data_IF_990028110083
#
_entry.id   IF_990028110083
#
_cell.length_a   1.000
_cell.length_b   1.000
_cell.length_c   1.000
_cell.angle_alpha   90.00
_cell.angle_beta   90.00
_cell.angle_gamma   90.00
#
_symmetry.space_group_name_H-M   'P 1'
#
loop_
_entity.id
_entity.type
_entity.pdbx_description
1 polymer ?
#
# COMPACT_ATOMS: atom_id res chain seq x y z
N UNK A 1 4.84 10.36 1.33
CA UNK A 1 3.51 9.77 0.88
C UNK A 1 2.53 10.44 0.89
N UNK A 2 1.90 11.28 0.16
CA UNK A 2 0.40 12.01 0.28
C UNK A 2 -0.16 11.72 -0.52
N UNK A 3 -1.73 11.35 -0.71
CA UNK A 3 -2.40 10.75 -1.35
C UNK A 3 -3.88 11.68 -1.66
N UNK A 4 -4.08 12.67 -1.14
CA UNK A 4 -4.82 13.07 -0.94
C UNK A 4 -4.98 14.61 -1.94
N UNK A 5 -4.61 14.97 -2.82
CA UNK A 5 -4.70 15.80 -3.85
C UNK A 5 -3.35 16.25 -4.47
N UNK A 6 -2.89 16.03 -5.58
CA UNK A 6 -1.70 16.03 -6.23
C UNK A 6 -2.37 16.25 -7.87
N UNK A 7 -1.54 16.81 -9.18
CA UNK A 7 -1.98 16.48 -10.74
C UNK A 7 -2.43 14.95 -10.71
N UNK A 8 -3.55 14.10 -11.27
CA UNK A 8 -4.48 13.17 -11.04
C UNK A 8 -3.67 11.60 -11.79
N UNK A 9 -2.33 11.97 -12.03
CA UNK A 9 -1.74 10.74 -11.99
C UNK A 9 -0.38 10.64 -10.68
N UNK A 10 -0.31 11.66 -10.14
CA UNK A 10 0.20 11.62 -8.85
C UNK A 10 -0.57 11.38 -7.48
N UNK A 11 -1.95 10.85 -7.67
CA UNK A 11 -2.90 10.75 -6.68
C UNK A 11 -3.50 9.30 -6.95
N UNK A 12 -4.19 9.04 -6.39
CA UNK A 12 -5.66 7.63 -7.02
C UNK A 12 -6.31 8.42 -7.16
N UNK A 13 -6.64 9.60 -8.36
CA UNK A 13 -7.62 9.96 -9.19
C UNK A 13 -7.25 9.12 -10.60
N UNK A 14 -6.26 9.21 -10.87
CA UNK A 14 -5.88 8.34 -12.02
C UNK A 14 -6.36 8.05 -13.36
N UNK A 15 -7.44 9.57 -13.69
CA UNK A 15 -8.46 9.05 -14.57
C UNK A 15 -7.80 8.89 -16.11
N UNK A 16 -6.67 9.36 -16.23
CA UNK A 16 -5.66 9.46 -17.60
C UNK A 16 -5.10 8.20 -18.14
N UNK A 17 -5.03 7.30 -17.29
CA UNK A 17 -3.97 5.96 -17.33
C UNK A 17 -4.67 4.99 -15.66
N UNK A 18 -5.43 4.21 -15.56
CA UNK A 18 -6.02 3.55 -14.60
C UNK A 18 -5.28 2.47 -14.52
N UNK A 19 -4.98 1.60 -15.35
CA UNK A 19 -3.86 0.77 -15.41
C UNK A 19 -2.60 0.85 -14.56
N UNK A 20 -1.89 1.92 -15.52
CA UNK A 20 -0.43 2.19 -14.79
C UNK A 20 -0.36 3.01 -13.57
N UNK A 21 -1.75 3.76 -13.15
CA UNK A 21 -1.34 4.24 -11.87
C UNK A 21 -1.83 3.25 -10.67
N UNK A 22 -2.88 2.43 -10.52
CA UNK A 22 -3.24 1.76 -9.54
C UNK A 22 -2.33 0.60 -9.69
N UNK A 23 -1.46 0.04 -10.69
CA UNK A 23 -0.84 -0.99 -10.26
C UNK A 23 0.81 -0.33 -9.77
N UNK A 24 0.90 0.70 -9.86
CA UNK A 24 1.74 1.21 -9.05
C UNK A 24 1.77 1.75 -7.82
N UNK A 25 0.46 2.08 -7.32
CA UNK A 25 -0.03 2.31 -6.25
C UNK A 25 -0.25 1.56 -5.15
N UNK A 26 -0.72 0.67 -5.83
CA UNK A 26 -1.05 -1.01 -5.13
C UNK A 26 0.25 -1.41 -4.97
N UNK A 27 1.37 -1.71 -5.81
CA UNK A 27 2.72 -2.26 -5.22
C UNK A 27 3.41 -1.41 -4.14
N UNK A 28 3.40 0.26 -4.60
CA UNK A 28 3.50 0.74 -3.08
C UNK A 28 3.65 0.99 -1.69
N UNK A 29 2.08 0.13 -1.91
CA UNK A 29 1.35 -0.20 -0.62
C UNK A 29 1.85 -1.94 -0.28
N UNK A 30 1.73 -2.25 -1.19
CA UNK A 30 2.26 -4.00 -1.24
C UNK A 30 3.96 -4.32 -0.48
N UNK A 31 4.32 -3.36 -0.27
CA UNK A 31 5.90 -2.98 0.38
C UNK A 31 5.65 -3.14 1.85
N UNK A 32 5.40 -2.06 2.24
CA UNK A 32 4.73 -1.77 3.65
C UNK A 32 3.93 -2.79 4.45
N UNK A 33 3.05 -3.17 4.28
CA UNK A 33 1.89 -4.52 3.76
C UNK A 33 2.87 -5.77 4.50
N UNK A 34 3.86 -5.83 3.34
CA UNK A 34 4.80 -6.84 3.87
C UNK A 34 5.72 -6.81 4.96
N UNK A 35 5.76 -5.95 5.16
CA UNK A 35 7.03 -5.16 6.06
C UNK A 35 6.27 -5.05 7.22
N UNK A 36 5.40 -4.96 7.59
CA UNK A 36 4.51 -5.27 8.66
C UNK A 36 4.15 -6.76 9.32
N UNK A 37 3.66 -7.28 8.31
CA UNK A 37 3.48 -8.68 8.22
C UNK A 37 4.66 -9.41 8.98
N UNK A 38 6.24 -9.59 8.26
CA UNK A 38 7.16 -10.03 8.77
C UNK A 38 7.46 -9.28 10.04
N UNK A 39 7.54 -7.95 10.53
CA UNK A 39 7.93 -7.55 11.78
C UNK A 39 6.75 -8.36 13.26
N UNK A 40 5.62 -8.54 12.33
CA UNK A 40 4.84 -8.88 13.62
C UNK A 40 5.41 -10.51 13.61
N UNK A 41 5.27 -11.27 12.41
CA UNK A 41 6.02 -12.67 13.12
C UNK A 41 7.28 -12.51 13.42
N UNK A 42 8.13 -11.56 13.24
CA UNK A 42 10.12 -11.90 14.20
C UNK A 42 9.64 -11.30 15.59
N UNK A 43 8.51 -10.73 15.95
CA UNK A 43 7.93 -10.09 17.12
C UNK A 43 7.07 -11.27 17.72
N UNK A 44 6.68 -12.61 17.24
CA UNK A 44 5.44 -13.37 17.97
C UNK A 44 4.44 -12.59 17.78
N UNK A 45 3.79 -11.73 17.40
CA UNK A 45 2.79 -11.04 17.61
C UNK A 45 1.83 -11.19 16.53
N UNK A 46 2.13 -12.16 15.50
CA UNK A 46 1.04 -12.30 14.09
C UNK A 46 0.07 -13.25 14.58
N UNK A 47 0.54 -14.64 15.84
CA UNK A 47 -0.52 -15.36 15.98
C UNK A 47 -1.10 -14.46 17.12
N UNK A 48 -1.00 -13.66 17.80
CA UNK A 48 -2.07 -13.41 18.74
C UNK A 48 -2.82 -12.21 17.97
N UNK A 49 -2.73 -11.33 16.75
CA UNK A 49 -3.11 -10.04 16.26
C UNK A 49 -3.78 -10.81 14.61
N UNK A 50 -5.40 -10.08 15.42
CA UNK A 50 -5.95 -10.24 13.52
C UNK A 50 -5.73 -9.15 12.76
N UNK A 51 -5.11 -9.35 11.47
CA UNK A 51 -5.04 -8.50 10.41
C UNK A 51 -6.33 -8.85 9.61
N UNK A 52 -6.62 -8.03 9.02
CA UNK A 52 -7.94 -7.61 8.13
C UNK A 52 -7.84 -6.56 6.67
#
# INVERSE_FOLDING_TARGET
LYSGGNENQRSWDGHSDIQGNHSQFAGETDRPVAGLLEDLAQRGLLDETLVV
#
